data_IF_319867861963
#
_entry.id   IF_319867861963
#
_cell.length_a   1.000
_cell.length_b   1.000
_cell.length_c   1.000
_cell.angle_alpha   90.00
_cell.angle_beta   90.00
_cell.angle_gamma   90.00
#
_symmetry.space_group_name_H-M   'P 1'
#
loop_
_entity.id
_entity.type
_entity.pdbx_description
1 polymer ?
#
# COMPACT_ATOMS: atom_id res chain seq x y z
N UNK A 1 -20.01 -16.99 5.95
CA UNK A 1 -19.22 -17.08 6.44
C UNK A 1 -18.24 -15.74 6.04
N UNK A 2 -18.54 -14.25 5.51
CA UNK A 2 -18.03 -13.36 4.93
C UNK A 2 -17.91 -12.27 5.94
N UNK A 3 -18.92 -12.01 6.94
CA UNK A 3 -19.14 -10.59 7.92
C UNK A 3 -17.70 -11.14 9.42
N UNK A 4 -17.47 -12.18 9.27
CA UNK A 4 -16.09 -12.40 10.47
C UNK A 4 -15.34 -11.53 10.31
N UNK A 5 -14.71 -12.08 8.92
CA UNK A 5 -13.51 -11.53 7.99
C UNK A 5 -13.25 -10.42 8.22
N UNK A 6 -14.46 -9.50 7.60
CA UNK A 6 -14.65 -8.11 7.14
C UNK A 6 -14.67 -7.46 8.90
N UNK A 7 -15.35 -8.18 9.83
CA UNK A 7 -15.76 -7.86 11.29
C UNK A 7 -13.95 -7.45 11.85
N UNK A 8 -13.05 -8.61 11.56
CA UNK A 8 -11.77 -8.81 11.95
C UNK A 8 -10.84 -7.72 11.08
N UNK A 9 -10.95 -7.69 9.80
CA UNK A 9 -10.30 -6.73 9.13
C UNK A 9 -10.58 -5.62 9.60
N UNK A 10 -11.79 -5.16 9.80
CA UNK A 10 -11.57 -4.01 10.51
C UNK A 10 -11.10 -3.80 11.54
N UNK A 11 -11.48 -4.98 12.72
CA UNK A 11 -10.70 -4.75 14.08
C UNK A 11 -9.15 -4.76 13.99
N UNK A 12 -8.81 -5.56 13.09
CA UNK A 12 -7.06 -5.29 12.86
C UNK A 12 -6.46 -3.63 12.39
N UNK A 13 -7.82 -3.25 11.23
CA UNK A 13 -7.28 -1.96 10.69
C UNK A 13 -7.80 -0.86 12.24
N UNK A 14 -8.49 -1.27 12.50
CA UNK A 14 -8.52 0.19 13.71
C UNK A 14 -7.53 -0.10 15.00
N UNK A 15 -6.93 -1.45 15.36
CA UNK A 15 -5.74 -1.62 15.93
C UNK A 15 -4.40 -0.86 15.78
N UNK A 16 -4.08 -0.42 14.53
CA UNK A 16 -3.15 -0.12 14.08
C UNK A 16 -3.06 1.56 14.13
N UNK A 17 -3.32 1.72 14.90
CA UNK A 17 -3.57 3.43 14.90
C UNK A 17 -2.28 4.30 15.70
N UNK A 18 -0.97 3.28 15.28
CA UNK A 18 0.88 3.46 15.46
C UNK A 18 0.21 4.90 14.35
N UNK A 19 0.63 5.87 14.85
CA UNK A 19 0.48 7.42 13.61
C UNK A 19 1.66 6.93 12.98
N UNK A 20 1.51 6.46 11.25
CA UNK A 20 2.87 6.04 10.56
C UNK A 20 3.45 7.50 10.73
N UNK A 21 5.01 7.77 10.81
CA UNK A 21 5.60 9.02 10.10
C UNK A 21 5.88 9.08 8.89
N UNK A 22 6.31 10.26 8.08
CA UNK A 22 6.83 10.50 7.03
C UNK A 22 8.07 9.33 7.17
N UNK A 23 9.27 9.54 7.94
CA UNK A 23 10.44 8.61 7.85
C UNK A 23 9.99 7.36 7.90
N UNK A 24 8.58 6.67 8.39
CA UNK A 24 8.47 5.22 8.25
C UNK A 24 7.86 4.95 6.87
N UNK A 25 7.08 6.34 5.97
CA UNK A 25 6.86 6.12 4.78
C UNK A 25 8.07 5.91 3.76
N UNK A 26 9.04 6.95 3.98
CA UNK A 26 10.19 6.98 3.45
C UNK A 26 11.04 5.48 3.22
N UNK A 27 11.06 4.90 4.47
CA UNK A 27 11.94 3.52 4.98
C UNK A 27 11.48 2.77 4.05
N UNK A 28 10.23 2.33 4.13
CA UNK A 28 9.21 1.61 3.42
C UNK A 28 8.98 1.62 1.53
N UNK A 29 9.26 2.90 1.34
CA UNK A 29 9.04 3.18 -0.56
C UNK A 29 10.62 2.76 -0.75
N UNK A 30 12.04 2.28 0.32
CA UNK A 30 13.26 2.57 -0.10
C UNK A 30 13.08 1.20 -0.04
N UNK A 31 12.68 0.50 1.31
CA UNK A 31 12.57 -1.40 1.02
C UNK A 31 11.70 -1.83 -0.30
N UNK A 32 10.59 -1.18 -0.81
CA UNK A 32 9.79 -1.81 -1.87
C UNK A 32 10.47 -1.84 -2.56
N UNK A 33 10.80 -0.51 -3.36
CA UNK A 33 12.07 -0.44 -4.45
C UNK A 33 13.28 -1.50 -4.94
N UNK A 34 13.07 -2.05 -3.69
CA UNK A 34 14.04 -2.80 -3.61
C UNK A 34 13.69 -4.27 -4.79
N UNK A 35 12.25 -4.21 -5.06
CA UNK A 35 11.45 -5.32 -5.30
C UNK A 35 11.32 -5.35 -6.96
N UNK A 36 11.15 -6.14 -7.80
CA UNK A 36 11.30 -5.48 -9.02
C UNK A 36 9.44 -5.57 -9.31
N UNK A 37 8.63 -6.68 -8.58
CA UNK A 37 7.35 -5.76 -9.09
C UNK A 37 6.88 -4.04 -8.89
N UNK A 38 7.73 -3.52 -7.77
CA UNK A 38 7.49 -2.46 -7.20
C UNK A 38 7.89 -0.80 -8.45
N UNK A 39 9.14 -1.77 -8.84
CA UNK A 39 9.50 -0.50 -9.77
C UNK A 39 8.99 -0.84 -11.41
N UNK A 40 8.24 -1.77 -11.56
CA UNK A 40 7.25 -2.00 -12.53
C UNK A 40 6.33 -1.12 -12.28
N UNK A 41 5.69 -1.51 -11.16
CA UNK A 41 4.36 -0.50 -11.10
C UNK A 41 4.45 0.86 -10.96
N UNK A 42 5.84 1.15 -10.22
CA UNK A 42 5.88 2.72 -10.23
C UNK A 42 5.92 3.25 -11.69
N UNK A 43 6.39 2.73 -13.07
CA UNK A 43 6.64 2.93 -14.27
C UNK A 43 5.22 3.33 -14.69
N UNK A 44 3.87 3.10 -13.86
CA UNK A 44 2.91 2.95 -14.73
C UNK A 44 2.33 4.12 -14.64
N UNK A 45 1.74 4.75 -15.32
CA UNK A 45 1.23 6.24 -15.95
C UNK A 45 1.20 7.46 -14.65
N UNK A 46 0.05 7.68 -14.19
CA UNK A 46 -0.02 8.36 -12.54
C UNK A 46 0.24 7.67 -11.50
N UNK A 47 0.75 6.24 -11.08
CA UNK A 47 1.54 5.71 -10.43
C UNK A 47 2.07 5.82 -9.73
N UNK A 48 3.14 6.53 -10.26
CA UNK A 48 4.20 7.29 -9.38
C UNK A 48 3.72 8.58 -8.52
N UNK A 49 2.78 9.77 -9.13
CA UNK A 49 2.46 11.00 -8.43
C UNK A 49 1.24 10.57 -7.51
N UNK A 50 0.28 9.62 -7.80
CA UNK A 50 -0.40 8.96 -6.32
C UNK A 50 0.01 8.03 -5.37
N UNK A 51 1.64 7.42 -5.69
CA UNK A 51 2.54 6.95 -4.94
C UNK A 51 2.99 8.63 -3.93
N UNK A 52 3.52 9.36 -4.86
CA UNK A 52 4.12 10.50 -3.92
C UNK A 52 3.32 11.25 -3.31
N UNK A 53 2.28 11.45 -3.53
CA UNK A 53 1.38 12.48 -3.50
C UNK A 53 -0.03 12.52 -2.40
N UNK A 54 -0.78 10.95 -2.91
CA UNK A 54 -1.84 10.73 -2.05
C UNK A 54 -1.18 10.27 -0.99
N UNK A 55 -2.01 10.54 0.18
CA UNK A 55 -1.68 10.72 1.25
C UNK A 55 -2.73 9.10 2.33
N UNK A 56 -3.49 8.17 1.24
CA UNK A 56 -4.14 7.44 1.70
C UNK A 56 -2.92 6.33 1.22
N UNK A 57 -2.36 6.21 0.42
CA UNK A 57 -1.35 5.42 -0.63
C UNK A 57 -0.59 5.55 0.25
N UNK A 58 0.45 6.68 0.55
CA UNK A 58 1.25 7.10 1.49
C UNK A 58 1.18 6.43 3.10
N UNK A 59 -0.02 6.73 3.59
CA UNK A 59 -0.42 5.51 4.96
C UNK A 59 -0.21 4.44 4.55
N UNK A 60 -0.75 3.80 3.45
CA UNK A 60 -0.73 2.26 3.50
C UNK A 60 0.49 1.67 3.21
N UNK A 61 1.59 2.20 2.92
CA UNK A 61 3.11 2.44 2.17
C UNK A 61 3.45 2.20 3.92
N UNK A 62 3.63 3.11 4.44
CA UNK A 62 3.98 2.99 5.94
C UNK A 62 3.72 2.25 6.97
N UNK A 63 2.68 1.41 6.65
CA UNK A 63 1.85 0.65 7.29
C UNK A 63 2.53 -0.97 7.20
N UNK A 64 3.32 -1.18 6.09
CA UNK A 64 4.24 -2.32 5.35
C UNK A 64 5.21 -2.51 6.47
N UNK A 65 4.80 -3.98 6.37
CA UNK A 65 5.79 -4.50 7.63
C UNK A 65 6.72 -4.65 6.70
N UNK A 66 8.24 -4.35 6.62
CA UNK A 66 9.16 -4.88 5.24
C UNK A 66 9.51 -5.75 5.78
N UNK A 67 9.74 -6.31 7.07
CA UNK A 67 10.48 -7.57 7.41
C UNK A 67 9.86 -8.59 7.39
N UNK A 68 8.65 -8.44 6.70
CA UNK A 68 8.04 -9.58 6.24
C UNK A 68 7.69 -9.97 4.91
N UNK A 69 8.07 -8.87 3.80
CA UNK A 69 7.97 -8.97 2.75
C UNK A 69 8.94 -9.99 1.92
N UNK A 70 9.74 -11.05 2.68
CA UNK A 70 10.60 -12.24 2.12
C UNK A 70 9.94 -13.47 1.91
N UNK A 71 8.63 -13.05 3.11
CA UNK A 71 7.14 -14.00 2.86
C UNK A 71 6.58 -13.83 1.43
N UNK A 72 6.48 -14.65 0.65
CA UNK A 72 6.28 -14.27 -0.99
C UNK A 72 4.13 -14.14 -0.72
N UNK A 73 3.71 -15.10 0.28
CA UNK A 73 2.10 -14.48 0.47
C UNK A 73 1.53 -13.04 0.78
N UNK A 74 2.35 -13.01 1.89
CA UNK A 74 2.74 -11.49 2.19
C UNK A 74 2.60 -10.68 1.30
N UNK A 75 4.31 -10.37 0.44
CA UNK A 75 4.35 -9.90 -0.45
C UNK A 75 3.18 -9.34 -1.35
N UNK A 76 3.13 -10.58 -2.16
CA UNK A 76 1.70 -10.46 -2.71
C UNK A 76 0.40 -10.06 -2.39
N UNK A 77 0.00 -9.84 -1.05
CA UNK A 77 -0.91 -9.34 -0.63
C UNK A 77 -0.71 -7.88 -0.34
N UNK A 78 0.41 -7.72 0.18
CA UNK A 78 0.52 -6.22 -0.21
C UNK A 78 0.48 -5.51 -1.46
N UNK A 79 1.49 -6.20 -2.51
CA UNK A 79 1.27 -5.90 -4.18
C UNK A 79 -0.05 -5.39 -4.18
N UNK A 80 -1.23 -6.88 -4.29
CA UNK A 80 -2.79 -6.49 -4.58
C UNK A 80 -3.54 -5.49 -3.95
N UNK A 81 -2.84 -4.99 -2.70
CA UNK A 81 -3.29 -4.23 -2.01
C UNK A 81 -3.17 -2.42 -2.72
N UNK A 82 -1.98 -1.95 -2.79
CA UNK A 82 -1.28 -1.33 -3.36
C UNK A 82 -1.86 -0.71 -4.67
N UNK A 83 -1.98 -1.92 -5.45
CA UNK A 83 -2.32 -1.56 -6.98
C UNK A 83 -3.71 -1.29 -7.36
N UNK A 84 -4.54 -2.43 -6.00
CA UNK A 84 -6.55 -1.80 -6.33
C UNK A 84 -6.58 -0.21 -5.79
N UNK A 85 -6.00 0.32 -4.63
CA UNK A 85 -5.96 1.79 -4.00
C UNK A 85 -5.51 2.56 -5.22
N UNK A 86 -4.09 2.32 -5.88
CA UNK A 86 -3.43 3.23 -6.91
C UNK A 86 -4.78 3.27 -8.28
N UNK A 87 -5.06 1.83 -8.49
CA UNK A 87 -5.75 1.78 -9.53
C UNK A 87 -7.14 2.89 -9.75
N UNK A 88 -7.82 2.52 -7.98
CA UNK A 88 -8.88 3.42 -7.40
C UNK A 88 -8.29 4.85 -7.80
N UNK A 89 -7.44 5.30 -7.47
CA UNK A 89 -7.30 6.71 -7.17
C UNK A 89 -6.77 7.09 -8.73
N UNK A 90 -6.48 6.52 -9.53
CA UNK A 90 -5.91 7.01 -11.18
C UNK A 90 -7.48 6.93 -11.82
N UNK A 91 -8.52 6.10 -11.85
CA UNK A 91 -9.74 6.03 -12.53
C UNK A 91 -10.44 7.20 -11.65
N UNK A 92 -10.51 7.48 -10.32
CA UNK A 92 -10.90 8.93 -10.01
C UNK A 92 -9.98 10.42 -10.02
N UNK A 93 -9.05 10.34 -10.99
CA UNK A 93 -8.45 11.57 -11.34
C UNK A 93 -8.61 11.52 -13.43
N UNK A 94 -9.07 10.44 -14.11
CA UNK A 94 -9.64 10.41 -15.16
C UNK A 94 -11.10 11.00 -15.19
N UNK A 95 -12.28 10.75 -14.41
CA UNK A 95 -13.50 11.22 -14.08
C UNK A 95 -13.79 12.48 -13.83
N UNK A 96 -12.76 13.22 -13.52
CA UNK A 96 -13.04 14.56 -12.46
C UNK A 96 -12.18 15.64 -13.55
#
# INVERSE_FOLDING_TARGET
MGLLIDVLIFLFESYEFKKVTEEDIEKNIQQLKKKQWFQEFLQKGEIHDIVIHNTEVRKKIGKIKTNKLDNPFYEEKCRRKLERICEKKAKSLLVS
#
